data_IF_783397345320
#
_entry.id   IF_783397345320
#
_cell.length_a   1.000
_cell.length_b   1.000
_cell.length_c   1.000
_cell.angle_alpha   90.00
_cell.angle_beta   90.00
_cell.angle_gamma   90.00
#
_symmetry.space_group_name_H-M   'P 1'
#
loop_
_entity.id
_entity.type
_entity.pdbx_description
1 polymer ?
#
# COMPACT_ATOMS: atom_id res chain seq x y z
N UNK A 1 -4.05 -18.11 -25.00
CA UNK A 1 -2.80 -18.23 -24.17
C UNK A 1 -2.61 -16.73 -23.53
N UNK A 2 -2.50 -15.12 -23.84
CA UNK A 2 -3.26 -13.69 -23.32
C UNK A 2 -4.08 -14.00 -22.55
N UNK A 3 -4.99 -14.74 -22.87
CA UNK A 3 -6.49 -14.34 -22.22
C UNK A 3 -6.63 -15.05 -20.89
N UNK A 4 -6.54 -16.29 -21.11
CA UNK A 4 -6.03 -17.08 -19.86
C UNK A 4 -5.10 -16.22 -19.04
N UNK A 5 -4.17 -15.50 -19.04
CA UNK A 5 -3.34 -14.67 -18.19
C UNK A 5 -3.88 -13.53 -17.34
N UNK A 6 -4.99 -13.17 -18.54
CA UNK A 6 -5.36 -11.99 -17.66
C UNK A 6 -6.79 -12.05 -17.13
N UNK A 7 -7.58 -13.69 -17.19
CA UNK A 7 -8.30 -14.03 -16.14
C UNK A 7 -7.57 -14.31 -14.62
N UNK A 8 -6.62 -15.43 -15.11
CA UNK A 8 -5.18 -15.10 -13.94
C UNK A 8 -4.89 -14.35 -12.98
N UNK A 9 -4.89 -13.38 -13.35
CA UNK A 9 -4.19 -11.81 -13.47
C UNK A 9 -5.45 -11.01 -12.27
N UNK A 10 -6.47 -11.27 -12.92
CA UNK A 10 -7.79 -10.55 -12.59
C UNK A 10 -8.58 -11.14 -11.43
N UNK A 11 -8.50 -12.89 -11.34
CA UNK A 11 -8.52 -13.55 -9.50
C UNK A 11 -7.62 -13.24 -8.74
N UNK A 12 -6.25 -13.37 -9.38
CA UNK A 12 -5.25 -13.01 -8.45
C UNK A 12 -5.41 -11.62 -7.23
N UNK A 13 -5.40 -10.77 -8.40
CA UNK A 13 -6.03 -9.28 -7.93
C UNK A 13 -7.34 -9.32 -6.90
N UNK A 14 -8.34 -10.18 -7.63
CA UNK A 14 -9.82 -10.19 -6.47
C UNK A 14 -9.70 -10.60 -5.60
N UNK A 15 -8.49 -11.41 -5.16
CA UNK A 15 -8.37 -12.29 -3.80
C UNK A 15 -7.39 -11.11 -3.26
N UNK A 16 -6.79 -10.52 -3.47
CA UNK A 16 -5.91 -9.20 -2.84
C UNK A 16 -6.71 -8.26 -2.25
N UNK A 17 -7.57 -7.84 -3.32
CA UNK A 17 -8.79 -7.02 -2.62
C UNK A 17 -9.88 -7.70 -1.36
N UNK A 18 -10.25 -8.73 -1.79
CA UNK A 18 -10.91 -9.78 -0.92
C UNK A 18 -10.35 -9.66 0.37
N UNK A 19 -9.11 -9.49 0.19
CA UNK A 19 -7.98 -9.90 1.89
C UNK A 19 -7.74 -8.50 2.12
N UNK A 20 -8.23 -7.85 1.38
CA UNK A 20 -7.22 -6.26 1.95
C UNK A 20 -6.86 -5.64 3.31
N UNK A 21 -8.03 -5.71 4.02
CA UNK A 21 -7.50 -5.79 5.86
C UNK A 21 -6.24 -6.61 6.04
N UNK A 22 -5.94 -8.11 5.83
CA UNK A 22 -4.93 -8.77 6.27
C UNK A 22 -3.52 -7.92 5.94
N UNK A 23 -3.49 -7.77 4.06
CA UNK A 23 -2.03 -6.83 3.69
C UNK A 23 -1.77 -5.47 4.04
N UNK A 24 -2.95 -4.95 4.77
CA UNK A 24 -3.00 -3.90 5.50
C UNK A 24 -2.41 -3.76 6.93
N UNK A 25 -2.98 -5.16 7.05
CA UNK A 25 -1.95 -5.13 8.95
C UNK A 25 -0.74 -5.80 8.69
N UNK A 26 -0.48 -6.73 7.57
CA UNK A 26 1.35 -7.42 7.20
C UNK A 26 1.94 -5.93 6.82
N UNK A 27 0.68 -4.99 6.14
CA UNK A 27 2.37 -3.69 5.93
C UNK A 27 2.70 -2.29 7.15
N UNK A 28 1.51 -2.14 7.82
CA UNK A 28 1.32 -1.83 8.95
C UNK A 28 2.55 -2.58 10.24
N UNK A 29 2.20 -3.74 10.49
CA UNK A 29 3.23 -4.51 11.26
C UNK A 29 4.55 -4.02 10.84
N UNK A 30 4.53 -4.70 9.54
CA UNK A 30 6.22 -4.45 8.86
C UNK A 30 7.24 -3.26 9.42
N UNK A 31 6.12 -1.76 8.61
CA UNK A 31 6.64 -0.93 8.86
C UNK A 31 7.21 -0.31 10.43
N UNK A 32 5.81 -0.67 11.26
CA UNK A 32 6.18 -0.50 12.40
C UNK A 32 7.50 -1.03 13.33
N UNK A 33 7.82 -2.50 12.55
CA UNK A 33 8.83 -3.53 13.07
C UNK A 33 10.36 -2.30 12.64
N UNK A 34 10.25 -2.02 11.61
CA UNK A 34 10.94 -1.49 11.14
C UNK A 34 11.74 0.11 11.78
N UNK A 35 10.61 0.79 11.76
CA UNK A 35 10.46 2.02 12.62
C UNK A 35 9.31 2.51 13.39
N UNK A 36 9.54 2.32 14.84
CA UNK A 36 8.31 2.40 15.22
C UNK A 36 7.42 3.80 15.27
N UNK A 37 8.23 4.63 14.71
CA UNK A 37 7.51 6.22 14.63
C UNK A 37 7.40 6.23 13.35
N UNK A 38 7.53 5.25 12.76
CA UNK A 38 6.61 5.48 10.95
C UNK A 38 5.02 5.55 11.18
N UNK A 39 4.15 6.15 10.27
CA UNK A 39 3.15 6.37 9.98
C UNK A 39 2.74 5.56 8.71
N UNK A 40 1.60 4.59 8.99
CA UNK A 40 1.15 4.00 7.15
C UNK A 40 -0.17 4.51 6.95
N UNK A 41 -0.51 4.71 5.80
CA UNK A 41 -1.36 5.52 5.37
C UNK A 41 -1.95 4.45 4.38
N UNK A 42 -2.94 4.77 3.88
CA UNK A 42 -3.68 4.33 2.58
C UNK A 42 -4.47 5.17 2.04
N UNK A 43 -4.12 5.74 0.32
CA UNK A 43 -4.82 6.82 0.02
C UNK A 43 -5.36 6.11 -1.81
N UNK A 44 -6.10 7.11 -2.02
CA UNK A 44 -6.63 7.05 -3.28
C UNK A 44 -7.89 6.32 -3.80
N UNK A 45 -8.12 5.78 -4.87
CA UNK A 45 -9.30 5.18 -5.38
C UNK A 45 -10.20 4.17 -4.22
N UNK A 46 -8.84 3.31 -3.35
CA UNK A 46 -9.42 2.65 -2.39
C UNK A 46 -9.88 3.27 -1.12
N UNK A 47 -9.58 4.34 -0.63
CA UNK A 47 -10.35 5.13 0.28
C UNK A 47 -11.74 5.50 -0.37
N UNK A 48 -11.59 6.81 -1.48
CA UNK A 48 -12.89 6.86 -1.94
C UNK A 48 -13.91 5.75 -2.42
N UNK A 49 -13.87 4.55 -2.25
CA UNK A 49 -14.64 3.83 -2.60
C UNK A 49 -14.97 3.57 -4.40
N UNK A 50 -13.86 4.18 -5.08
CA UNK A 50 -13.98 3.64 -6.18
C UNK A 50 -12.74 2.37 -7.21
N UNK A 51 -12.24 2.02 -6.00
CA UNK A 51 -11.69 0.99 -6.44
C UNK A 51 -11.85 0.06 -7.66
N UNK A 52 -11.11 -0.34 -8.51
CA UNK A 52 -11.82 -1.50 -9.36
C UNK A 52 -10.52 -2.26 -9.13
N UNK A 53 -10.76 -3.73 -9.26
CA UNK A 53 -9.71 -4.79 -9.41
C UNK A 53 -8.93 -4.79 -9.72
N UNK A 54 -8.67 -4.25 -11.03
CA UNK A 54 -7.65 -3.28 -11.76
C UNK A 54 -6.45 -2.35 -11.10
N UNK A 55 -7.38 -1.76 -10.06
CA UNK A 55 -6.45 -0.23 -9.05
C UNK A 55 -5.74 -0.88 -8.74
N UNK A 56 -4.36 -0.11 -8.62
CA UNK A 56 -3.45 -0.51 -7.71
C UNK A 56 -4.24 0.15 -6.31
N UNK A 57 -3.49 -0.34 -5.37
CA UNK A 57 -3.46 0.12 -3.76
C UNK A 57 -2.75 0.97 -3.32
N UNK A 58 -2.55 2.57 -3.20
CA UNK A 58 -1.44 3.18 -2.71
C UNK A 58 -1.38 3.26 -1.17
N UNK A 59 -0.29 3.46 -1.21
CA UNK A 59 -0.13 2.99 0.68
C UNK A 59 1.04 4.39 0.97
N UNK A 60 1.14 4.74 1.66
CA UNK A 60 2.47 5.92 1.89
C UNK A 60 2.82 5.32 3.44
N UNK A 61 4.15 5.08 3.26
CA UNK A 61 5.28 5.03 4.14
C UNK A 61 5.87 6.57 4.75
N UNK A 62 5.42 7.05 5.85
CA UNK A 62 6.34 8.27 6.32
C UNK A 62 7.06 7.60 7.46
N UNK A 63 8.27 7.57 7.28
CA UNK A 63 9.60 7.59 7.97
C UNK A 63 11.33 8.09 7.55
N UNK A 64 11.73 8.07 8.61
CA UNK A 64 13.25 8.37 7.87
C UNK A 64 14.05 6.91 7.21
N UNK A 65 13.45 5.65 7.21
CA UNK A 65 14.20 4.74 6.59
C UNK A 65 14.47 5.26 5.36
N UNK A 66 15.37 4.45 4.49
CA UNK A 66 15.59 4.29 3.11
C UNK A 66 14.22 3.75 2.40
N UNK A 67 13.81 4.37 1.29
CA UNK A 67 12.46 3.65 0.67
C UNK A 67 13.19 2.39 0.37
N UNK A 68 13.88 2.01 -0.36
CA UNK A 68 14.81 0.47 -1.08
C UNK A 68 14.60 -0.65 0.16
N UNK A 69 14.85 -0.36 1.84
CA UNK A 69 14.97 -0.83 2.85
C UNK A 69 13.50 -1.61 3.12
N UNK A 70 12.69 -0.10 3.65
CA UNK A 70 11.30 -0.60 3.62
C UNK A 70 10.46 -1.73 1.89
N UNK A 71 10.91 -0.90 1.15
CA UNK A 71 9.95 -1.80 0.08
C UNK A 71 10.94 -3.47 0.16
N UNK A 72 11.87 -3.79 0.21
CA UNK A 72 12.00 -4.83 0.17
C UNK A 72 12.42 -5.62 1.60
N UNK A 73 11.16 -4.93 2.84
CA UNK A 73 10.93 -5.58 3.44
C UNK A 73 9.47 -6.12 3.32
N UNK A 74 9.18 -5.23 2.97
CA UNK A 74 7.53 -5.06 2.24
C UNK A 74 7.62 -6.59 1.38
N UNK A 75 8.60 -6.53 0.26
CA UNK A 75 8.77 -7.78 -0.80
C UNK A 75 8.91 -9.24 -0.33
N UNK A 76 9.75 -9.29 0.81
CA UNK A 76 10.04 -9.97 1.97
C UNK A 76 8.46 -10.95 2.49
N UNK A 77 7.59 -10.13 2.84
CA UNK A 77 6.35 -10.26 3.47
C UNK A 77 5.36 -11.03 2.30
N UNK A 78 5.64 -10.56 1.05
CA UNK A 78 4.85 -10.64 0.12
C UNK A 78 4.01 -9.28 -0.60
N UNK A 79 4.10 -8.65 0.21
CA UNK A 79 3.76 -7.58 -0.53
C UNK A 79 4.17 -7.33 -1.87
N UNK A 80 3.77 -7.23 -2.90
CA UNK A 80 4.01 -6.90 -4.14
C UNK A 80 2.54 -6.15 -4.58
N UNK A 81 3.25 -6.08 -6.58
CA UNK A 81 1.73 -5.71 -7.24
C UNK A 81 0.11 -6.58 -6.72
N UNK A 82 -0.76 -5.69 -6.45
CA UNK A 82 -1.35 -4.14 -6.60
C UNK A 82 -0.82 -3.53 -5.76
N UNK A 83 0.13 -3.78 -4.94
CA UNK A 83 0.52 -2.75 -3.86
C UNK A 83 1.64 -1.27 -4.62
N UNK A 84 1.04 -0.11 -4.47
CA UNK A 84 1.95 0.63 -4.90
C UNK A 84 2.79 1.60 -3.42
N UNK A 85 3.93 1.17 -3.17
CA UNK A 85 4.55 1.89 -2.02
C UNK A 85 5.19 2.92 -2.20
N UNK A 86 4.64 4.36 -1.29
CA UNK A 86 5.20 5.52 -1.36
C UNK A 86 5.95 5.58 0.13
N UNK A 87 7.12 6.17 -0.20
CA UNK A 87 8.09 5.80 0.93
C UNK A 87 8.77 7.25 1.19
N UNK A 88 8.40 7.85 2.18
CA UNK A 88 8.23 9.60 2.47
C UNK A 88 9.25 9.64 3.64
N UNK A 89 9.45 11.43 3.53
CA UNK A 89 9.65 12.03 4.98
C UNK A 89 8.55 13.06 5.47
N UNK A 90 8.56 12.87 6.80
CA UNK A 90 7.76 13.78 7.16
C UNK A 90 7.18 15.30 6.89
N UNK A 91 8.40 15.56 5.76
CA UNK A 91 8.05 17.24 4.85
C UNK A 91 7.27 16.86 3.77
N UNK A 92 7.26 15.47 3.38
CA UNK A 92 6.86 15.31 2.45
C UNK A 92 5.43 15.04 2.35
N UNK A 93 4.85 14.79 3.80
CA UNK A 93 3.46 13.83 3.88
C UNK A 93 2.81 15.37 3.90
N UNK A 94 3.61 16.28 4.15
CA UNK A 94 2.32 17.56 4.12
C UNK A 94 2.33 17.84 2.90
N UNK A 95 2.89 17.45 1.63
CA UNK A 95 2.25 17.74 0.39
C UNK A 95 1.17 16.43 -0.10
N UNK A 96 1.58 15.09 0.23
CA UNK A 96 0.67 14.11 0.30
C UNK A 96 -1.24 14.78 0.88
N UNK A 97 -0.76 15.15 1.98
CA UNK A 97 -2.51 15.27 2.67
C UNK A 97 -2.92 16.76 2.28
N UNK A 98 -2.25 17.49 1.45
CA UNK A 98 -2.30 18.49 0.50
C UNK A 98 -3.17 18.58 -0.49
N UNK A 99 -2.67 17.60 -1.37
CA UNK A 99 -2.87 17.09 -3.18
C UNK A 99 -3.66 15.91 -3.21
N UNK A 100 -3.71 14.97 -2.26
CA UNK A 100 -4.47 14.06 -2.07
C UNK A 100 -5.90 13.78 -1.66
N UNK A 101 -7.20 13.90 -3.02
CA UNK A 101 -8.56 14.08 -2.55
C UNK A 101 -8.89 13.07 -1.43
N UNK A 102 -8.22 11.74 -0.74
CA UNK A 102 -8.64 10.69 0.40
C UNK A 102 -7.36 10.15 0.26
N UNK A 103 -7.05 9.95 2.18
CA UNK A 103 -6.26 9.62 2.47
C UNK A 103 -6.90 8.76 4.27
N UNK A 104 -6.58 7.57 4.69
CA UNK A 104 -6.54 7.31 5.73
C UNK A 104 -5.49 6.66 6.49
N UNK A 105 -5.53 7.06 7.74
CA UNK A 105 -4.29 6.33 8.69
C UNK A 105 -4.72 5.06 8.82
N UNK A 106 -3.28 3.86 8.99
CA UNK A 106 -3.92 2.91 9.60
C UNK A 106 -3.56 2.74 10.97
N UNK A 107 -3.83 2.44 11.99
CA UNK A 107 -3.88 2.16 13.27
C UNK A 107 -4.51 0.63 13.73
N UNK A 108 -3.75 -0.07 13.53
CA UNK A 108 -3.94 -1.86 13.56
C UNK A 108 -3.49 -2.01 15.36
#
# INVERSE_FOLDING_TARGET
MLEKLLVEEARRRAEVFKNLNRYLRIIYQTVKELDENAETYVFGSVVEGKSLISSDIDILVVTSHQPEHVISKLWEKGIKEPFEIHVVDKEKLKFYLKHVKAIKKLEF
#
